data_IF_835872766351
#
_entry.id   IF_835872766351
#
_cell.length_a   1.000
_cell.length_b   1.000
_cell.length_c   1.000
_cell.angle_alpha   90.00
_cell.angle_beta   90.00
_cell.angle_gamma   90.00
#
_symmetry.space_group_name_H-M   'P 1'
#
loop_
_entity.id
_entity.type
_entity.pdbx_description
1 polymer ?
#
# COMPACT_ATOMS: atom_id res chain seq x y z
N UNK A 1 -4.94 -1.39 -8.60
CA UNK A 1 -5.68 -0.75 -9.57
C UNK A 1 -4.60 -1.21 -11.19
N UNK A 2 -5.42 -2.15 -11.67
CA UNK A 2 -4.19 -2.57 -12.61
C UNK A 2 -5.24 -2.01 -14.16
N UNK A 3 -6.52 -1.62 -14.35
CA UNK A 3 -6.85 -0.88 -15.26
C UNK A 3 -7.33 0.44 -15.05
N UNK A 4 -7.52 1.21 -15.59
CA UNK A 4 -7.99 3.14 -15.80
C UNK A 4 -8.77 3.07 -17.17
N UNK A 5 -9.57 3.55 -16.94
CA UNK A 5 -10.62 4.20 -18.50
C UNK A 5 -10.91 3.13 -19.63
N UNK A 6 -10.66 1.71 -18.74
CA UNK A 6 -11.50 0.37 -19.58
C UNK A 6 -10.06 0.15 -19.78
N UNK A 7 -9.12 0.70 -19.81
CA UNK A 7 -7.82 -0.24 -20.52
C UNK A 7 -6.65 -0.68 -19.49
N UNK A 8 -6.08 -1.88 -19.68
CA UNK A 8 -4.79 -2.21 -18.95
C UNK A 8 -4.00 -1.22 -19.33
N UNK A 9 -3.05 -1.01 -17.90
CA UNK A 9 -2.27 0.39 -17.80
C UNK A 9 -1.16 -0.05 -17.55
N UNK A 10 -0.84 -1.16 -17.56
CA UNK A 10 0.49 -2.27 -17.15
C UNK A 10 0.76 -2.20 -15.59
N UNK A 11 0.15 -1.37 -14.88
CA UNK A 11 1.08 -1.21 -13.41
C UNK A 11 0.16 -2.22 -12.48
N UNK A 12 0.67 -2.69 -11.67
CA UNK A 12 -0.19 -3.00 -10.30
C UNK A 12 -1.12 -2.22 -9.56
N UNK A 13 -0.62 -1.43 -9.40
CA UNK A 13 -1.35 0.08 -8.68
C UNK A 13 -0.78 1.07 -9.88
N UNK A 14 -2.28 1.35 -10.03
CA UNK A 14 -1.71 2.65 -11.53
C UNK A 14 -2.07 3.91 -10.40
N UNK A 15 -3.09 4.07 -9.79
CA UNK A 15 -3.49 4.87 -8.81
C UNK A 15 -2.50 6.03 -8.63
N UNK A 16 -1.74 5.87 -7.88
CA UNK A 16 0.03 6.64 -7.55
C UNK A 16 0.31 7.67 -8.60
N UNK A 17 0.16 6.62 -9.89
CA UNK A 17 0.30 7.57 -11.02
C UNK A 17 -0.48 8.40 -11.48
N UNK A 18 -1.76 8.07 -11.13
CA UNK A 18 -3.06 9.08 -11.11
C UNK A 18 -2.67 10.49 -10.58
N UNK A 19 -2.53 10.09 -9.24
CA UNK A 19 -2.46 11.02 -8.26
C UNK A 19 -1.62 11.83 -8.25
N UNK A 20 0.16 11.26 -9.00
CA UNK A 20 1.32 11.84 -9.00
C UNK A 20 1.70 13.10 -9.88
N UNK A 21 0.24 13.15 -10.63
CA UNK A 21 0.40 14.42 -11.49
C UNK A 21 -0.14 16.09 -10.91
N UNK A 22 -0.41 15.59 -9.34
CA UNK A 22 -0.98 16.38 -8.78
C UNK A 22 0.10 17.60 -7.96
N UNK A 23 -0.50 18.41 -7.16
CA UNK A 23 0.81 19.22 -6.43
C UNK A 23 1.44 18.83 -5.10
N UNK A 24 2.40 18.83 -4.40
CA UNK A 24 2.57 18.28 -3.01
C UNK A 24 2.07 16.37 -2.70
N UNK A 25 2.05 15.73 -3.78
CA UNK A 25 1.61 14.68 -3.55
C UNK A 25 2.43 13.70 -3.56
N UNK A 26 2.30 12.69 -2.92
CA UNK A 26 3.45 11.55 -3.43
C UNK A 26 4.45 11.36 -1.66
N UNK A 27 5.74 11.06 -1.57
CA UNK A 27 6.52 11.25 -0.39
C UNK A 27 6.69 12.09 0.14
N UNK A 28 6.48 12.57 1.47
CA UNK A 28 6.85 13.27 2.19
C UNK A 28 8.72 13.42 2.47
N UNK A 29 9.19 14.67 2.81
CA UNK A 29 10.66 14.29 2.75
C UNK A 29 10.43 14.14 4.53
N UNK A 30 11.69 13.19 4.95
CA UNK A 30 11.86 13.23 6.30
C UNK A 30 11.99 14.39 7.27
N UNK A 31 10.93 14.20 7.97
CA UNK A 31 10.67 15.50 9.05
C UNK A 31 11.09 15.66 10.62
N UNK A 32 12.25 15.61 11.24
CA UNK A 32 13.10 15.50 12.24
C UNK A 32 11.93 15.93 13.74
N UNK A 33 11.20 16.97 13.48
CA UNK A 33 10.01 16.97 14.39
C UNK A 33 8.82 16.95 14.25
N UNK A 34 7.57 17.44 15.36
CA UNK A 34 6.21 17.99 15.08
C UNK A 34 6.46 19.37 14.49
N UNK A 35 7.43 20.02 15.50
CA UNK A 35 7.70 21.29 15.22
C UNK A 35 8.07 21.85 13.82
N UNK A 36 9.16 21.06 12.85
CA UNK A 36 9.08 21.46 11.50
C UNK A 36 7.82 20.51 10.46
N UNK A 37 7.08 20.29 10.88
CA UNK A 37 6.06 20.02 10.72
C UNK A 37 5.05 20.91 10.03
N UNK A 38 4.86 21.66 11.65
CA UNK A 38 3.94 22.61 11.83
C UNK A 38 4.73 23.71 11.41
N UNK A 39 5.45 24.01 11.32
CA UNK A 39 6.22 25.33 10.42
C UNK A 39 6.28 25.14 9.18
N UNK A 40 6.02 24.08 8.94
CA UNK A 40 5.87 23.88 7.16
C UNK A 40 4.57 23.69 6.55
N UNK A 41 3.53 23.75 7.60
CA UNK A 41 2.32 23.73 7.42
C UNK A 41 1.91 25.20 7.46
N UNK A 42 2.59 25.67 8.85
CA UNK A 42 2.28 27.23 8.56
C UNK A 42 2.53 28.09 7.46
N UNK A 43 3.74 27.88 6.92
CA UNK A 43 4.32 28.72 5.21
C UNK A 43 3.26 28.13 4.31
N UNK A 44 2.61 26.95 4.36
CA UNK A 44 1.89 27.20 2.92
C UNK A 44 0.64 27.53 3.38
N UNK A 45 0.01 27.96 4.66
CA UNK A 45 -1.33 28.80 5.08
C UNK A 45 -0.79 30.26 4.43
N UNK A 46 0.13 30.60 5.24
CA UNK A 46 0.80 32.12 5.01
C UNK A 46 0.63 32.62 3.65
N UNK A 47 1.48 31.54 2.65
CA UNK A 47 1.73 31.82 1.33
C UNK A 47 0.06 31.28 0.48
N UNK A 48 -0.86 31.00 1.14
CA UNK A 48 -2.32 30.75 0.65
C UNK A 48 -2.25 29.71 -0.41
N UNK A 49 -1.09 28.27 0.03
CA UNK A 49 -0.68 27.02 -1.44
C UNK A 49 -2.32 26.17 -0.75
N UNK A 50 -2.56 26.64 0.58
CA UNK A 50 -3.12 25.30 1.22
C UNK A 50 -4.41 26.14 1.93
N UNK A 51 -5.66 25.22 2.12
CA UNK A 51 -6.44 25.63 3.27
C UNK A 51 -6.72 25.52 4.75
N UNK A 52 -5.92 23.85 4.74
CA UNK A 52 -5.37 23.26 5.96
C UNK A 52 -4.39 22.31 5.98
N UNK A 53 -3.80 20.96 6.49
CA UNK A 53 -2.70 19.61 6.50
C UNK A 53 -3.70 18.96 5.24
N UNK A 54 -4.67 18.76 5.36
CA UNK A 54 -5.21 17.90 4.81
C UNK A 54 -5.38 18.13 2.88
N UNK A 55 -4.51 18.79 2.66
CA UNK A 55 -4.36 19.28 1.04
C UNK A 55 -2.55 19.18 1.16
N UNK A 56 -1.93 18.23 1.67
CA UNK A 56 -0.82 17.77 1.78
C UNK A 56 -1.46 16.41 1.20
N UNK A 57 -1.44 15.89 0.31
CA UNK A 57 -1.73 14.69 -0.64
C UNK A 57 -0.20 13.43 -0.22
N UNK A 58 0.38 13.54 0.60
CA UNK A 58 1.34 12.14 0.67
C UNK A 58 0.64 10.83 1.04
N UNK A 59 1.42 10.11 0.68
CA UNK A 59 1.42 8.86 0.91
C UNK A 59 1.05 8.03 2.60
N UNK A 60 1.94 9.19 3.37
CA UNK A 60 1.74 9.29 4.82
C UNK A 60 1.73 10.45 5.27
N UNK A 61 1.23 10.64 6.46
CA UNK A 61 0.90 12.00 6.83
C UNK A 61 0.13 12.15 8.60
N UNK A 62 0.69 13.08 9.14
CA UNK A 62 -0.22 12.98 10.45
C UNK A 62 -1.60 13.46 9.87
N UNK A 63 -2.78 13.01 10.55
CA UNK A 63 -4.13 13.31 10.30
C UNK A 63 -4.39 14.98 11.03
N UNK A 64 -5.02 15.99 10.01
CA UNK A 64 -5.49 17.24 10.90
C UNK A 64 -6.55 16.86 12.01
N UNK A 65 -7.76 15.79 11.71
CA UNK A 65 -8.63 15.54 12.73
C UNK A 65 -8.57 14.79 13.72
N UNK A 66 -7.33 13.73 14.14
CA UNK A 66 -7.45 13.12 15.13
C UNK A 66 -5.96 13.08 15.56
N UNK A 67 -5.29 12.60 16.19
CA UNK A 67 -3.99 12.26 16.96
C UNK A 67 -3.70 11.04 16.49
N UNK A 68 -3.32 10.66 15.10
CA UNK A 68 -3.09 9.74 14.21
C UNK A 68 -2.41 10.48 13.38
N UNK A 69 -1.16 8.83 12.56
CA UNK A 69 -0.57 9.20 11.08
C UNK A 69 -1.32 7.81 10.58
N UNK A 70 -2.22 9.10 9.00
CA UNK A 70 -3.01 8.33 8.18
C UNK A 70 -2.12 7.91 7.17
N UNK A 71 -1.98 6.03 7.03
CA UNK A 71 -1.37 5.30 6.15
C UNK A 71 -1.86 5.25 5.16
N UNK A 72 -1.84 5.62 3.63
CA UNK A 72 -2.63 6.04 2.31
C UNK A 72 -2.41 5.73 1.39
N UNK A 73 -1.03 5.09 1.36
CA UNK A 73 -0.18 4.44 0.00
C UNK A 73 -1.15 3.50 -0.87
N UNK A 74 -2.16 2.56 -0.04
CA UNK A 74 -2.91 1.40 -0.68
C UNK A 74 -4.07 1.42 -1.64
N UNK A 75 -3.95 0.66 -2.80
CA UNK A 75 -5.47 0.80 -3.05
C UNK A 75 -6.36 0.09 -2.56
N UNK A 76 -7.39 -0.21 -2.32
CA UNK A 76 -8.42 -1.05 -1.74
C UNK A 76 -8.22 -2.61 -2.32
N UNK A 77 -8.42 -3.45 -1.17
CA UNK A 77 -8.19 -4.98 -1.37
C UNK A 77 -9.85 -5.39 -1.85
N UNK A 78 -9.64 -6.55 -2.47
CA UNK A 78 -10.93 -6.85 -3.29
C UNK A 78 -11.40 -7.63 -2.36
N UNK A 79 -10.55 -8.77 -1.71
CA UNK A 79 -10.75 -9.66 -0.38
C UNK A 79 -10.82 -9.04 1.26
N UNK A 80 -11.38 -9.68 1.99
CA UNK A 80 -11.38 -8.62 3.69
C UNK A 80 -9.80 -9.43 3.95
N UNK A 81 -9.63 -10.83 3.48
CA UNK A 81 -8.34 -11.28 4.23
C UNK A 81 -7.03 -10.58 3.81
N UNK A 82 -7.00 -9.81 2.63
CA UNK A 82 -5.90 -9.11 1.91
C UNK A 82 -5.82 -7.44 2.56
N UNK A 83 -6.84 -7.59 2.87
CA UNK A 83 -6.99 -6.27 3.65
C UNK A 83 -6.49 -6.20 5.24
N UNK A 84 -7.17 -7.38 5.93
CA UNK A 84 -6.77 -7.43 7.38
C UNK A 84 -5.67 -7.68 7.35
N UNK A 85 -4.76 -8.42 6.26
CA UNK A 85 -3.22 -8.73 6.32
C UNK A 85 -2.59 -7.12 5.93
N UNK A 86 -2.94 -5.95 5.47
CA UNK A 86 -2.56 -4.91 5.48
C UNK A 86 -2.35 -4.10 6.44
N UNK A 87 -3.50 -4.55 7.18
CA UNK A 87 -4.09 -3.22 8.86
C UNK A 87 -3.02 -4.09 9.77
N UNK A 88 -2.73 -5.42 9.50
CA UNK A 88 -1.97 -6.27 10.83
C UNK A 88 -0.59 -5.92 10.49
N UNK A 89 -0.13 -5.85 9.66
CA UNK A 89 1.78 -5.33 8.70
C UNK A 89 1.82 -3.59 9.07
N UNK A 90 0.45 -2.82 9.13
CA UNK A 90 0.38 -1.70 9.35
C UNK A 90 0.61 -1.28 10.92
N UNK A 91 -0.09 -1.96 11.82
CA UNK A 91 -0.28 -2.04 12.80
C UNK A 91 1.30 -2.77 13.63
N UNK A 92 1.62 -3.53 13.39
CA UNK A 92 2.42 -3.80 13.64
C UNK A 92 3.83 -3.50 13.54
N UNK A 93 4.21 -2.81 12.40
CA UNK A 93 5.09 -1.69 11.79
C UNK A 93 5.19 -0.99 12.88
N UNK A 94 3.83 0.06 12.96
CA UNK A 94 4.04 0.94 14.09
C UNK A 94 4.44 0.67 15.30
N UNK A 95 3.67 -0.04 15.73
CA UNK A 95 4.31 -0.60 16.95
C UNK A 95 5.76 -0.89 17.02
N UNK A 96 6.39 -2.00 16.76
CA UNK A 96 8.55 -2.18 16.00
C UNK A 96 8.96 -0.69 16.26
N UNK A 97 8.31 -0.06 14.83
CA UNK A 97 8.88 1.54 15.11
C UNK A 97 9.18 2.11 16.34
N UNK A 98 8.19 2.45 17.06
CA UNK A 98 7.24 3.05 18.69
C UNK A 98 8.83 1.77 19.71
N UNK A 99 8.94 0.93 19.94
CA UNK A 99 9.11 0.13 20.32
C UNK A 99 10.59 0.05 20.21
N UNK A 100 11.45 0.35 18.93
CA UNK A 100 12.72 0.90 18.08
C UNK A 100 13.16 2.28 19.09
N UNK A 101 12.48 3.10 18.52
CA UNK A 101 12.30 4.49 19.37
C UNK A 101 12.84 4.20 20.92
N UNK A 102 11.72 3.92 21.56
CA UNK A 102 12.22 3.67 23.14
C UNK A 102 13.35 3.22 23.67
N UNK A 103 14.11 1.97 23.56
CA UNK A 103 15.46 1.48 22.35
C UNK A 103 16.68 2.77 22.31
N UNK A 104 15.86 4.09 21.72
CA UNK A 104 17.07 4.59 20.93
C UNK A 104 17.87 3.74 19.61
N UNK A 105 17.46 3.08 19.00
CA UNK A 105 17.69 2.30 17.71
C UNK A 105 16.40 2.55 16.78
N UNK A 106 15.93 3.21 16.02
CA UNK A 106 15.20 3.51 14.60
C UNK A 106 16.17 3.60 14.03
N UNK A 107 15.94 2.79 12.59
CA UNK A 107 16.93 2.28 11.79
C UNK A 107 17.13 4.10 11.13
N UNK A 108 18.10 4.10 10.85
CA UNK A 108 18.56 5.16 9.67
C UNK A 108 17.42 5.50 8.46
N UNK A 109 16.92 6.80 8.44
CA UNK A 109 16.25 7.26 6.99
C UNK A 109 16.71 6.66 5.39
N UNK A 110 17.10 6.04 4.93
CA UNK A 110 17.13 5.96 3.30
C UNK A 110 17.06 7.19 2.67
N UNK A 111 17.86 7.14 1.29
CA UNK A 111 17.08 8.24 0.72
C UNK A 111 16.25 8.34 0.24
N UNK A 112 15.41 9.19 0.36
CA UNK A 112 13.81 9.78 -0.90
C UNK A 112 13.93 9.32 -1.56
N UNK A 113 15.46 9.25 -2.79
CA UNK A 113 15.25 8.50 -3.93
C UNK A 113 15.18 6.69 -3.73
N UNK A 114 15.69 6.19 -2.74
CA UNK A 114 15.72 4.59 -3.10
C UNK A 114 14.51 4.07 -2.83
N UNK A 115 13.59 5.19 -1.63
CA UNK A 115 12.04 4.65 -1.29
C UNK A 115 10.99 5.09 -2.70
N UNK A 116 11.43 6.01 -3.39
CA UNK A 116 10.91 6.36 -4.64
C UNK A 116 11.02 5.62 -5.49
N UNK A 117 12.29 5.23 -5.76
CA UNK A 117 12.61 3.77 -6.62
C UNK A 117 11.71 2.29 -6.54
N UNK A 118 11.75 2.46 -5.43
CA UNK A 118 11.47 1.21 -4.93
C UNK A 118 10.13 1.45 -5.19
N UNK A 119 9.11 2.21 -4.59
CA UNK A 119 7.58 2.36 -4.85
C UNK A 119 7.29 2.16 -6.04
N UNK A 120 8.29 2.58 -7.33
CA UNK A 120 8.05 3.13 -8.67
C UNK A 120 7.99 1.23 -8.97
N UNK A 121 8.85 0.79 -8.48
CA UNK A 121 8.79 -0.73 -9.13
C UNK A 121 7.61 -1.98 -8.08
N UNK A 122 7.31 -1.35 -6.97
CA UNK A 122 6.13 -2.21 -6.21
C UNK A 122 5.06 -2.08 -7.16
N UNK A 123 4.25 -0.51 -7.44
CA UNK A 123 3.49 0.38 -7.75
C UNK A 123 3.67 -0.50 -9.53
N UNK A 124 4.55 -0.92 -10.23
CA UNK A 124 4.50 -1.46 -11.29
C UNK A 124 4.38 -2.75 -11.57
N UNK A 125 5.33 -3.81 -11.06
CA UNK A 125 5.27 -5.06 -10.87
C UNK A 125 4.20 -6.00 -9.70
N UNK A 126 4.59 -5.42 -8.94
CA UNK A 126 3.66 -5.26 -7.46
C UNK A 126 4.36 -6.87 -6.64
N UNK A 127 3.88 -8.30 -6.39
CA UNK A 127 4.67 -9.34 -6.33
C UNK A 127 5.97 -9.38 -6.43
N UNK A 128 5.95 -9.48 -7.76
CA UNK A 128 7.09 -9.47 -9.05
C UNK A 128 7.81 -8.70 -9.37
N UNK A 129 8.03 -7.50 -8.15
CA UNK A 129 8.89 -6.50 -7.77
C UNK A 129 10.36 -7.10 -7.37
N UNK A 130 11.74 -6.19 -7.28
CA UNK A 130 12.33 -6.17 -6.01
C UNK A 130 12.48 -5.19 -5.67
N UNK A 131 12.96 -4.79 -4.18
CA UNK A 131 13.21 -3.76 -3.66
C UNK A 131 14.71 -3.59 -3.48
N UNK A 132 15.10 -2.45 -3.91
CA UNK A 132 16.66 -1.88 -3.23
C UNK A 132 16.98 -2.24 -1.98
N UNK A 133 17.75 -2.92 -1.08
CA UNK A 133 18.28 -2.96 -0.19
C UNK A 133 19.30 -1.70 0.62
N UNK A 134 18.37 -0.95 1.27
CA UNK A 134 19.48 0.58 1.34
C UNK A 134 20.69 0.35 2.38
N UNK A 135 20.39 -1.28 3.03
CA UNK A 135 21.35 -1.30 4.41
C UNK A 135 22.99 -2.40 3.59
N UNK A 136 22.38 -3.23 3.06
CA UNK A 136 23.02 -4.61 2.45
C UNK A 136 23.46 -3.97 1.57
N UNK A 137 23.09 -2.91 0.81
CA UNK A 137 23.47 -2.65 -0.94
C UNK A 137 23.54 -3.68 -1.58
N UNK A 138 22.04 -3.99 -2.10
CA UNK A 138 21.37 -5.11 -3.29
C UNK A 138 20.29 -5.01 -3.54
N UNK A 139 19.86 -5.79 -4.14
CA UNK A 139 18.58 -6.13 -4.93
C UNK A 139 17.51 -7.73 -3.77
N UNK A 140 16.69 -7.39 -3.50
CA UNK A 140 16.10 -8.45 -2.46
C UNK A 140 14.47 -8.56 -3.53
N UNK A 141 14.16 -9.85 -3.56
CA UNK A 141 13.21 -9.90 -4.61
C UNK A 141 12.13 -10.17 -3.09
N UNK A 142 10.55 -9.74 -3.35
CA UNK A 142 9.60 -9.63 -2.67
C UNK A 142 8.83 -10.32 -1.92
N UNK A 143 9.35 -11.43 -2.17
CA UNK A 143 9.20 -13.05 -1.58
C UNK A 143 10.26 -13.11 -0.32
N UNK A 144 11.78 -12.77 -0.28
CA UNK A 144 12.43 -12.96 0.78
C UNK A 144 12.19 -11.73 1.79
N UNK A 145 11.60 -10.41 1.26
CA UNK A 145 11.53 -9.31 1.74
C UNK A 145 10.14 -9.47 2.66
N UNK A 146 9.03 -10.57 2.15
CA UNK A 146 8.24 -10.16 3.03
C UNK A 146 8.27 -11.22 4.06
N UNK A 147 9.26 -12.28 4.21
CA UNK A 147 9.83 -13.13 5.03
C UNK A 147 10.19 -12.98 6.23
N UNK A 148 11.19 -12.16 6.16
CA UNK A 148 12.51 -11.09 6.90
C UNK A 148 11.19 -10.27 7.30
N UNK A 149 10.34 -9.52 6.74
CA UNK A 149 9.52 -8.58 7.75
C UNK A 149 8.46 -9.18 8.30
N UNK A 150 8.05 -10.49 8.06
CA UNK A 150 7.51 -11.42 9.18
C UNK A 150 8.14 -11.53 10.52
N UNK A 151 9.11 -12.00 10.05
CA UNK A 151 10.35 -12.90 11.10
C UNK A 151 10.32 -11.39 12.03
N UNK A 152 10.81 -10.22 11.83
CA UNK A 152 11.66 -8.92 12.36
C UNK A 152 10.08 -8.58 12.90
N UNK A 153 8.84 -8.60 12.42
CA UNK A 153 7.42 -7.61 13.12
C UNK A 153 7.00 -9.11 14.04
N UNK A 154 7.23 -10.12 14.05
CA UNK A 154 6.56 -11.17 14.51
C UNK A 154 6.23 -10.78 16.13
N UNK A 155 6.68 -10.33 17.09
CA UNK A 155 6.70 -10.09 18.55
C UNK A 155 5.26 -9.21 18.71
N UNK A 156 5.77 -8.39 17.37
CA UNK A 156 4.46 -6.67 17.82
C UNK A 156 3.31 -7.38 16.90
N UNK A 157 3.24 -8.45 16.63
CA UNK A 157 2.05 -8.75 15.77
C UNK A 157 1.24 -9.92 16.61
N UNK A 158 2.44 -10.63 17.69
CA UNK A 158 1.92 -11.46 18.53
C UNK A 158 1.19 -10.66 19.40
N UNK A 159 1.86 -9.36 20.01
CA UNK A 159 1.78 -8.36 21.13
C UNK A 159 0.34 -7.68 20.47
N UNK A 160 -0.17 -7.59 19.53
CA UNK A 160 -1.41 -7.36 18.64
C UNK A 160 -2.47 -8.46 19.21
N UNK A 161 -1.99 -9.54 18.53
CA UNK A 161 -2.90 -10.55 18.12
C UNK A 161 -3.51 -10.78 16.77
N UNK A 162 -2.17 -9.74 15.91
CA UNK A 162 -3.06 -10.57 14.51
C UNK A 162 -1.83 -11.25 13.41
N UNK A 163 -0.90 -11.99 14.56
CA UNK A 163 0.05 -12.70 13.51
C UNK A 163 -0.49 -13.57 12.89
N UNK A 164 -1.53 -13.86 12.88
CA UNK A 164 -2.17 -15.12 11.61
C UNK A 164 -2.28 -13.95 10.43
N UNK A 165 -2.86 -12.82 10.82
CA UNK A 165 -2.85 -11.43 9.46
C UNK A 165 -1.98 -11.35 8.90
N UNK A 166 -0.94 -11.10 9.38
CA UNK A 166 0.08 -10.94 9.11
C UNK A 166 1.18 -12.07 8.25
N UNK A 167 0.89 -12.99 8.67
CA UNK A 167 1.30 -14.34 7.68
C UNK A 167 0.58 -14.49 6.65
N UNK A 168 -0.57 -13.49 6.51
CA UNK A 168 -1.67 -13.84 5.07
C UNK A 168 -0.36 -13.18 4.36
N UNK A 169 0.90 -12.36 4.83
CA UNK A 169 1.38 -11.44 3.19
C UNK A 169 1.70 -12.60 2.71
N UNK A 170 2.48 -13.78 3.09
CA UNK A 170 2.68 -15.20 2.28
C UNK A 170 2.15 -15.55 0.88
N UNK A 171 0.24 -15.57 1.22
CA UNK A 171 -0.49 -15.81 0.59
C UNK A 171 -0.50 -15.65 -0.28
N UNK A 172 -0.18 -14.00 -0.03
CA UNK A 172 -0.62 -12.69 -1.30
C UNK A 172 0.35 -12.71 -2.13
N UNK A 173 1.96 -12.68 -0.95
CA UNK A 173 3.61 -13.29 -2.73
C UNK A 173 3.16 -14.64 -3.19
N UNK A 174 2.63 -15.84 -2.91
CA UNK A 174 2.28 -17.02 -3.12
C UNK A 174 1.14 -17.01 -4.74
N UNK A 175 0.50 -16.35 -4.12
CA UNK A 175 -0.53 -16.17 -5.20
C UNK A 175 -1.10 -15.21 -5.67
N UNK A 176 -0.43 -14.41 -5.96
CA UNK A 176 -0.49 -13.00 -6.63
C UNK A 176 -1.84 -11.91 -5.74
N UNK A 177 -1.44 -10.44 -6.31
CA UNK A 177 -2.32 -9.95 -5.59
C UNK A 177 -3.33 -9.37 -6.68
N UNK A 178 -4.38 -8.62 -5.63
CA UNK A 178 -5.86 -8.56 -6.43
C UNK A 178 -5.41 -8.01 -7.78
N UNK A 179 -4.65 -7.35 -7.85
CA UNK A 179 -4.12 -6.86 -9.51
C UNK A 179 -3.63 -8.03 -10.35
N UNK A 180 -2.88 -8.63 -9.70
CA UNK A 180 -2.75 -9.85 -10.49
C UNK A 180 -3.92 -11.05 -11.25
N UNK A 181 -4.61 -11.58 -10.06
CA UNK A 181 -6.02 -11.92 -10.09
C UNK A 181 -7.06 -11.45 -11.28
N UNK A 182 -7.12 -10.13 -11.40
CA UNK A 182 -7.88 -9.09 -12.41
C UNK A 182 -7.74 -9.43 -13.79
N UNK A 183 -6.23 -9.03 -14.24
CA UNK A 183 -5.51 -9.19 -15.04
C UNK A 183 -5.38 -10.70 -15.53
N UNK A 184 -4.84 -11.73 -15.06
CA UNK A 184 -5.45 -12.85 -15.52
C UNK A 184 -6.52 -13.03 -15.84
N UNK A 185 -7.49 -12.75 -15.16
CA UNK A 185 -8.72 -13.12 -15.51
C UNK A 185 -9.56 -12.75 -16.53
N UNK A 186 -8.88 -11.31 -17.03
CA UNK A 186 -8.96 -10.41 -18.34
C UNK A 186 -8.56 -11.28 -19.33
N UNK A 187 -7.32 -11.40 -19.26
CA UNK A 187 -6.35 -12.39 -20.28
C UNK A 187 -7.23 -13.79 -20.48
N UNK A 188 -7.61 -14.33 -19.58
CA UNK A 188 -8.34 -15.91 -19.56
C UNK A 188 -9.71 -15.05 -20.67
N UNK A 189 -10.56 -14.22 -20.32
CA UNK A 189 -11.85 -14.16 -20.86
C UNK A 189 -11.17 -13.72 -22.89
N UNK A 190 -10.48 -13.00 -22.77
CA UNK A 190 -9.56 -12.82 -24.06
C UNK A 190 -9.14 -13.73 -24.98
N UNK A 191 -8.95 -14.47 -24.24
CA UNK A 191 -8.39 -16.31 -25.02
C UNK A 191 -9.77 -16.51 -25.38
N UNK A 192 -10.38 -16.69 -24.29
CA UNK A 192 -11.87 -17.50 -24.65
C UNK A 192 -12.81 -17.00 -25.70
N UNK A 193 -12.51 -15.63 -26.02
CA UNK A 193 -13.12 -15.18 -26.87
C UNK A 193 -14.30 -13.78 -26.56
N UNK A 194 -14.27 -13.37 -25.26
CA UNK A 194 -15.22 -12.66 -25.33
C UNK A 194 -14.24 -11.32 -25.60
N UNK A 195 -15.22 -10.30 -25.88
CA UNK A 195 -15.02 -8.79 -26.39
C UNK A 195 -14.12 -8.27 -25.35
N UNK A 196 -13.55 -7.21 -25.46
CA UNK A 196 -12.89 -6.29 -24.96
C UNK A 196 -13.78 -5.98 -23.28
N UNK A 197 -15.17 -5.27 -24.15
CA UNK A 197 -16.27 -4.88 -23.20
C UNK A 197 -16.72 -5.54 -22.13
N UNK A 198 -16.71 -6.83 -22.92
CA UNK A 198 -17.47 -8.12 -21.89
C UNK A 198 -15.94 -8.86 -20.94
N UNK A 199 -15.11 -8.72 -21.31
CA UNK A 199 -13.83 -9.12 -20.34
C UNK A 199 -13.98 -8.28 -19.56
N UNK A 200 -13.58 -7.07 -19.60
CA UNK A 200 -14.16 -6.28 -18.70
C UNK A 200 -15.14 -6.00 -17.59
N UNK A 201 -16.12 -6.30 -18.01
CA UNK A 201 -17.50 -6.56 -16.85
C UNK A 201 -17.12 -7.44 -16.35
N UNK A 202 -16.71 -8.55 -17.04
CA UNK A 202 -16.32 -9.58 -16.20
C UNK A 202 -15.37 -9.80 -15.05
N UNK A 203 -14.02 -8.88 -15.13
CA UNK A 203 -13.04 -8.46 -13.99
C UNK A 203 -13.79 -7.21 -13.28
N UNK A 204 -14.74 -6.41 -13.21
CA UNK A 204 -15.56 -5.86 -12.36
C UNK A 204 -16.75 -6.99 -11.70
N UNK A 205 -17.20 -8.15 -11.90
CA UNK A 205 -17.74 -9.03 -11.84
C UNK A 205 -17.02 -9.78 -10.56
N UNK A 206 -15.83 -10.20 -11.08
CA UNK A 206 -14.95 -11.06 -10.38
C UNK A 206 -14.74 -10.06 -8.80
N UNK A 207 -14.38 -8.97 -9.32
CA UNK A 207 -14.08 -8.07 -8.14
C UNK A 207 -15.07 -7.70 -7.13
N UNK A 208 -16.11 -7.49 -7.63
CA UNK A 208 -17.79 -7.69 -6.71
C UNK A 208 -17.53 -8.93 -6.04
N UNK A 209 -17.68 -9.99 -6.61
CA UNK A 209 -18.01 -11.38 -6.08
C UNK A 209 -16.73 -11.91 -4.86
N UNK A 210 -15.47 -11.30 -5.52
CA UNK A 210 -14.53 -11.33 -3.88
C UNK A 210 -14.74 -11.04 -3.35
N UNK A 211 -15.31 -9.23 -3.16
CA UNK A 211 -15.21 -8.45 -1.70
C UNK A 211 -16.64 -9.01 -1.09
N UNK A 212 -17.28 -9.73 -1.73
CA UNK A 212 -18.90 -10.37 -1.41
C UNK A 212 -18.69 -11.68 -0.33
N UNK A 213 -17.37 -12.55 -0.67
CA UNK A 213 -16.74 -13.60 -0.13
C UNK A 213 -16.80 -13.59 1.15
N UNK A 214 -17.44 -14.55 2.06
CA UNK A 214 -17.65 -14.64 3.50
C UNK A 214 -18.25 -13.36 4.30
N UNK A 215 -19.55 -12.70 3.32
CA UNK A 215 -20.44 -12.70 3.57
C UNK A 215 -21.46 -12.94 3.57
N UNK A 216 -22.88 -13.70 4.42
CA UNK A 216 -23.28 -14.22 4.85
C UNK A 216 -24.26 -13.51 4.16
N UNK A 217 -24.78 -13.21 2.77
CA UNK A 217 -26.09 -12.46 2.06
C UNK A 217 -27.69 -12.53 2.46
N UNK A 218 -27.54 -13.83 3.25
CA UNK A 218 -29.13 -14.21 3.83
C UNK A 218 -29.76 -13.31 4.87
N UNK A 219 -28.74 -12.18 5.26
CA UNK A 219 -29.26 -11.50 6.40
C UNK A 219 -29.97 -10.21 5.49
N UNK A 220 -29.97 -9.79 4.07
CA UNK A 220 -30.60 -8.49 3.56
C UNK A 220 -31.12 -8.72 2.49
N UNK A 221 -31.93 -10.15 2.55
CA UNK A 221 -33.46 -10.24 1.47
C UNK A 221 -34.44 -10.06 2.71
#
# INVERSE_FOLDING_TARGET
SPFNEGRLTGFKSYRLNLVGNLPRTGLPNALASWDEYDDLVNDYLRMRFIRDGSELWWDIRPSRSFPTVELRICDICTRVEDAMCIVALFASLVRYLLRRDEEGALPQDPPIEIIAENRWLAQRYGVMAFLGDPEEGGRMDIDDYTALLIEELADDAQALGCHAELRHAKEIVREGTGADRQVDHFRLRRLEGDTEAEALRSVVKLAADETKEGIGLAEFE
#
